data_IF_443985180817
#
_entry.id   IF_443985180817
#
_cell.length_a   1.000
_cell.length_b   1.000
_cell.length_c   1.000
_cell.angle_alpha   90.00
_cell.angle_beta   90.00
_cell.angle_gamma   90.00
#
_symmetry.space_group_name_H-M   'P 1'
#
loop_
_entity.id
_entity.type
_entity.pdbx_description
1 polymer ?
#
# COMPACT_ATOMS: atom_id res chain seq x y z
N UNK A 1 6.76 0.54 0.73
CA UNK A 1 7.18 -0.74 0.54
C UNK A 1 5.88 -1.55 0.92
N UNK A 2 6.35 -2.68 -0.14
CA UNK A 2 5.23 -3.79 0.29
C UNK A 2 5.11 -5.02 1.57
N UNK A 3 3.94 -5.71 1.93
CA UNK A 3 4.12 -5.98 3.22
C UNK A 3 4.92 -7.71 2.79
N UNK A 4 5.04 -8.51 3.63
CA UNK A 4 5.56 -9.63 3.90
C UNK A 4 4.52 -10.74 3.41
N UNK A 5 3.52 -10.47 3.76
CA UNK A 5 1.80 -11.55 3.13
C UNK A 5 2.23 -12.59 2.23
N UNK A 6 1.91 -13.16 2.59
CA UNK A 6 2.31 -15.22 1.54
C UNK A 6 1.68 -14.99 0.13
N UNK A 7 0.46 -13.92 0.03
CA UNK A 7 -0.17 -13.68 -1.19
C UNK A 7 0.72 -12.90 -1.93
N UNK A 8 1.37 -11.91 -1.48
CA UNK A 8 2.73 -11.24 -1.72
C UNK A 8 4.08 -11.82 -2.14
N UNK A 9 4.22 -12.84 -1.71
CA UNK A 9 5.96 -13.17 -1.87
C UNK A 9 5.07 -14.73 -2.81
N UNK A 10 3.90 -14.89 -2.74
CA UNK A 10 3.99 -16.42 -4.07
C UNK A 10 4.87 -15.83 -4.76
N UNK A 11 5.33 -17.11 -5.77
CA UNK A 11 6.52 -17.26 -6.96
C UNK A 11 6.01 -16.77 -8.25
N UNK A 12 3.94 -16.84 -8.33
CA UNK A 12 4.11 -16.13 -9.87
C UNK A 12 3.84 -14.86 -9.54
N UNK A 13 3.58 -14.04 -8.45
CA UNK A 13 3.80 -12.53 -8.12
C UNK A 13 5.09 -12.40 -8.45
N UNK A 14 6.13 -13.11 -7.98
CA UNK A 14 7.68 -12.62 -7.53
C UNK A 14 8.27 -12.65 -9.61
N UNK A 15 7.81 -13.99 -10.15
CA UNK A 15 8.27 -14.02 -11.38
C UNK A 15 7.39 -12.71 -12.29
N UNK A 16 5.84 -12.51 -12.29
CA UNK A 16 5.24 -11.70 -12.97
C UNK A 16 6.61 -9.96 -12.72
N UNK A 17 6.70 -9.63 -11.27
CA UNK A 17 7.06 -8.73 -10.79
C UNK A 17 8.57 -8.13 -11.17
N UNK A 18 9.58 -10.13 -11.81
CA UNK A 18 10.58 -10.18 -11.98
C UNK A 18 10.57 -9.44 -13.86
N UNK A 19 9.51 -9.83 -14.06
CA UNK A 19 9.23 -9.70 -15.78
C UNK A 19 9.38 -8.59 -15.91
N UNK A 20 8.64 -7.37 -15.19
CA UNK A 20 8.14 -5.96 -15.52
C UNK A 20 8.98 -5.35 -14.92
N UNK A 21 9.79 -5.29 -13.88
CA UNK A 21 10.76 -4.20 -13.16
C UNK A 21 11.99 -4.51 -12.90
N UNK A 22 12.42 -6.04 -13.21
CA UNK A 22 13.76 -6.43 -13.44
C UNK A 22 14.71 -6.89 -12.07
N UNK A 23 15.71 -7.91 -12.00
CA UNK A 23 15.37 -8.30 -10.96
C UNK A 23 16.27 -7.28 -9.74
N UNK A 24 16.59 -6.44 -9.88
CA UNK A 24 17.50 -5.23 -9.09
C UNK A 24 16.43 -4.42 -8.14
N UNK A 25 15.17 -4.31 -8.76
CA UNK A 25 14.06 -3.89 -7.97
C UNK A 25 13.02 -4.29 -7.04
N UNK A 26 12.84 -5.84 -7.01
CA UNK A 26 11.66 -6.20 -6.40
C UNK A 26 12.33 -6.90 -5.09
N UNK A 27 12.28 -5.79 -4.03
CA UNK A 27 12.67 -5.93 -2.66
C UNK A 27 11.26 -6.63 -1.91
N UNK A 28 10.67 -7.17 -2.67
CA UNK A 28 9.62 -8.55 -1.58
C UNK A 28 9.83 -9.56 -0.83
N UNK A 29 11.24 -9.92 -0.68
CA UNK A 29 11.52 -11.51 -0.58
C UNK A 29 12.28 -11.33 0.74
N UNK A 30 11.62 -12.08 1.91
CA UNK A 30 11.64 -11.90 3.54
C UNK A 30 13.17 -12.58 4.04
N UNK A 31 14.12 -12.42 3.36
CA UNK A 31 15.37 -12.77 3.27
C UNK A 31 16.83 -11.98 2.68
N UNK A 32 16.53 -10.78 2.44
CA UNK A 32 17.58 -9.65 2.29
C UNK A 32 17.28 -8.48 3.92
N UNK A 33 18.63 -7.82 3.54
CA UNK A 33 18.98 -7.16 5.36
C UNK A 33 17.48 -6.21 5.31
N UNK A 34 17.26 -5.66 4.03
CA UNK A 34 15.76 -4.71 4.12
C UNK A 34 14.45 -5.44 4.03
N UNK A 35 14.12 -7.05 4.33
CA UNK A 35 12.72 -7.49 4.42
C UNK A 35 11.87 -6.67 5.88
N UNK A 36 11.01 -6.00 5.57
CA UNK A 36 9.90 -5.50 6.31
C UNK A 36 9.87 -7.34 7.43
N UNK A 37 9.54 -7.01 8.77
CA UNK A 37 9.95 -8.09 9.61
C UNK A 37 7.94 -8.68 9.45
N UNK A 38 7.91 -10.04 9.64
CA UNK A 38 6.44 -10.19 9.54
C UNK A 38 5.82 -9.60 10.43
N UNK A 39 4.56 -9.25 9.63
CA UNK A 39 3.67 -8.58 10.86
C UNK A 39 3.73 -6.92 11.33
N UNK A 40 4.65 -6.19 10.74
CA UNK A 40 4.64 -4.89 10.84
C UNK A 40 4.27 -4.21 9.91
N UNK A 41 2.68 -3.30 10.05
CA UNK A 41 2.10 -2.53 9.60
C UNK A 41 2.99 -1.46 9.67
N UNK A 42 3.44 -1.20 10.91
CA UNK A 42 4.18 0.18 11.30
C UNK A 42 5.37 0.78 10.66
N UNK A 43 5.58 -0.16 9.55
CA UNK A 43 7.07 -0.13 8.92
C UNK A 43 6.42 0.61 7.53
N UNK A 44 5.51 0.27 6.92
CA UNK A 44 4.69 0.84 5.53
C UNK A 44 4.95 2.42 5.99
N UNK A 45 5.16 3.44 5.19
CA UNK A 45 4.56 4.70 5.22
C UNK A 45 3.34 4.41 5.20
N UNK A 46 2.57 3.73 3.66
CA UNK A 46 1.47 3.48 3.11
C UNK A 46 0.34 3.47 4.04
N UNK A 47 1.08 2.35 5.17
CA UNK A 47 -0.02 1.80 6.43
C UNK A 47 -0.46 2.64 7.88
N UNK A 48 0.91 3.27 7.88
CA UNK A 48 1.10 4.24 8.71
C UNK A 48 0.65 5.81 8.92
N UNK A 49 0.68 6.43 7.43
CA UNK A 49 0.62 8.06 7.14
C UNK A 49 -0.34 7.99 6.01
N UNK A 50 -0.28 7.35 5.14
CA UNK A 50 -1.50 7.45 4.10
C UNK A 50 -3.30 6.87 4.48
N UNK A 51 -3.17 5.58 5.20
CA UNK A 51 -4.12 4.69 5.62
C UNK A 51 -4.82 5.41 7.30
N UNK A 52 -3.51 5.86 7.83
CA UNK A 52 -3.78 6.68 9.10
C UNK A 52 -4.74 7.89 8.65
N UNK A 53 -4.39 8.78 7.76
CA UNK A 53 -5.41 9.85 7.42
C UNK A 53 -6.06 9.34 6.73
N UNK A 54 -6.79 8.33 5.87
CA UNK A 54 -7.55 7.86 5.07
C UNK A 54 -8.98 7.56 5.88
N UNK A 55 -7.91 6.71 7.60
CA UNK A 55 -9.05 6.60 8.01
C UNK A 55 -10.46 7.40 8.34
N UNK A 56 -10.04 8.46 8.46
CA UNK A 56 -10.92 9.38 9.55
C UNK A 56 -11.63 9.96 8.13
N UNK A 57 -11.66 9.66 6.70
CA UNK A 57 -12.28 9.39 6.02
C UNK A 57 -13.36 8.94 5.55
N UNK A 58 -12.57 7.65 5.55
CA UNK A 58 -13.62 6.50 5.32
C UNK A 58 -14.43 6.15 6.10
N UNK A 59 -14.16 6.36 7.73
CA UNK A 59 -15.25 5.96 8.71
C UNK A 59 -15.54 7.71 9.48
N UNK A 60 -15.23 8.37 9.29
CA UNK A 60 -15.55 10.03 9.63
C UNK A 60 -17.39 10.26 8.85
N UNK A 61 -17.90 9.50 7.92
CA UNK A 61 -19.29 9.52 8.21
C UNK A 61 -20.27 8.70 6.76
N UNK A 62 -21.24 8.37 6.62
CA UNK A 62 -21.50 7.23 6.16
C UNK A 62 -21.55 7.63 4.46
N UNK A 63 -21.18 6.02 3.88
CA UNK A 63 -20.46 5.61 2.28
C UNK A 63 -22.36 4.95 2.24
N UNK A 64 -22.92 5.50 0.93
CA UNK A 64 -24.00 5.23 0.52
C UNK A 64 -23.83 3.32 -0.24
N UNK A 65 -22.35 3.79 -1.04
CA UNK A 65 -22.18 2.58 -1.67
C UNK A 65 -20.69 2.70 -2.51
N UNK A 66 -20.41 1.67 -2.74
CA UNK A 66 -18.74 1.34 -2.96
C UNK A 66 -18.06 2.59 -4.30
N UNK A 67 -18.98 2.74 -4.96
CA UNK A 67 -18.79 3.96 -5.93
C UNK A 67 -18.33 5.54 -4.94
N UNK A 68 -19.38 5.44 -4.40
CA UNK A 68 -18.92 6.85 -3.52
C UNK A 68 -17.83 6.71 -2.64
N UNK A 69 -17.25 5.58 -1.93
CA UNK A 69 -16.39 5.60 -1.18
C UNK A 69 -15.04 5.31 -1.72
N UNK A 70 -15.07 5.07 -3.41
CA UNK A 70 -13.73 5.59 -4.40
C UNK A 70 -14.01 6.49 -4.52
N UNK A 71 -14.77 6.97 -5.06
CA UNK A 71 -14.93 8.87 -5.42
C UNK A 71 -13.91 9.26 -4.29
N UNK A 72 -14.69 9.39 -3.04
CA UNK A 72 -14.43 9.67 -1.85
C UNK A 72 -12.35 9.75 -1.48
N UNK A 73 -12.00 8.12 -2.08
CA UNK A 73 -10.56 8.20 -1.36
C UNK A 73 -9.79 8.56 -2.48
N UNK A 74 -10.64 8.48 -4.30
CA UNK A 74 -9.65 9.64 -4.89
C UNK A 74 -9.51 10.82 -4.77
N UNK A 75 -10.51 11.58 -4.10
CA UNK A 75 -9.99 13.33 -3.75
C UNK A 75 -9.19 13.54 -2.81
N UNK A 76 -9.46 12.61 -1.80
CA UNK A 76 -8.68 12.40 -0.58
C UNK A 76 -7.10 12.53 -0.73
N UNK A 77 -6.62 11.90 -1.71
CA UNK A 77 -5.77 11.22 -2.40
C UNK A 77 -4.92 12.71 -3.11
N UNK A 78 -5.95 12.95 -3.91
CA UNK A 78 -5.61 14.35 -4.78
C UNK A 78 -5.24 15.65 -4.00
N UNK A 79 -5.97 16.02 -3.06
CA UNK A 79 -5.78 16.55 -2.29
C UNK A 79 -4.55 16.89 -1.39
N UNK A 80 -4.10 15.55 -0.85
CA UNK A 80 -2.99 15.34 -0.48
C UNK A 80 -1.97 15.47 -1.42
N UNK A 81 -1.84 15.18 -2.71
CA UNK A 81 -0.73 15.73 -3.64
C UNK A 81 -0.69 16.98 -4.03
N UNK A 82 -2.17 17.52 -3.57
CA UNK A 82 -1.35 19.31 -3.84
C UNK A 82 -1.03 19.92 -2.75
N UNK A 83 -1.06 19.69 -0.99
CA UNK A 83 -0.65 20.00 -0.32
C UNK A 83 0.55 19.84 0.14
N UNK A 84 1.35 18.42 -1.05
CA UNK A 84 2.65 18.26 -0.30
C UNK A 84 3.85 18.85 -1.52
N UNK A 85 3.57 19.79 -2.60
CA UNK A 85 3.97 20.08 -3.37
C UNK A 85 4.14 21.72 -3.49
#
# INVERSE_FOLDING_TARGET
MQDSDPQHIATPVKQLLNLHFGNDRINISRHLPTASPPRSPDLNLCDLWLWGYLKDFVYGGPTANSAELKCRITQHINDITMKLR
#
